data_IF_847180793378
#
_entry.id   IF_847180793378
#
_cell.length_a   1.000
_cell.length_b   1.000
_cell.length_c   1.000
_cell.angle_alpha   90.00
_cell.angle_beta   90.00
_cell.angle_gamma   90.00
#
_symmetry.space_group_name_H-M   'P 1'
#
loop_
_entity.id
_entity.type
_entity.pdbx_description
1 polymer ?
#
# COMPACT_ATOMS: atom_id res chain seq x y z
N UNK A 1 -66.28 2.82 4.46
CA UNK A 1 -66.32 3.57 5.41
C UNK A 1 -65.57 4.37 5.15
N UNK A 2 -64.42 4.21 4.18
CA UNK A 2 -63.58 5.55 3.63
C UNK A 2 -64.22 6.37 2.85
N UNK A 3 -64.91 5.78 2.20
CA UNK A 3 -65.56 6.50 1.07
C UNK A 3 -66.69 7.76 1.53
N UNK A 4 -67.39 7.65 2.77
CA UNK A 4 -68.77 7.95 3.00
C UNK A 4 -67.63 9.16 4.01
N UNK A 5 -66.42 9.36 3.96
CA UNK A 5 -65.73 10.39 4.96
C UNK A 5 -65.37 11.34 3.82
N UNK A 6 -64.80 11.38 2.22
CA UNK A 6 -64.61 12.31 0.87
C UNK A 6 -65.72 12.77 0.67
N UNK A 7 -66.88 11.99 0.92
CA UNK A 7 -68.33 13.03 0.83
C UNK A 7 -68.70 13.96 1.49
N UNK A 8 -68.13 14.08 2.66
CA UNK A 8 -68.65 14.97 3.20
C UNK A 8 -67.63 15.90 3.35
N UNK A 9 -66.79 16.19 2.95
CA UNK A 9 -65.59 16.99 2.24
C UNK A 9 -65.92 18.01 2.02
N UNK A 10 -67.18 17.94 0.41
CA UNK A 10 -67.75 19.06 0.08
C UNK A 10 -68.32 19.88 0.81
N UNK A 11 -69.00 20.03 2.07
CA UNK A 11 -69.96 19.99 2.67
C UNK A 11 -69.27 21.52 3.35
N UNK A 12 -68.11 21.83 3.11
CA UNK A 12 -66.88 22.73 4.47
C UNK A 12 -67.95 24.11 4.23
N UNK A 13 -68.02 25.06 5.22
CA UNK A 13 -69.18 26.26 4.86
C UNK A 13 -67.22 26.92 4.89
N UNK A 14 -67.54 27.95 4.01
CA UNK A 14 -66.18 28.67 3.86
C UNK A 14 -66.27 29.83 4.76
N UNK A 15 -65.55 28.82 5.99
CA UNK A 15 -65.07 29.49 7.14
C UNK A 15 -63.51 29.69 7.43
N UNK A 16 -63.02 30.73 7.73
CA UNK A 16 -61.61 31.02 8.46
C UNK A 16 -61.10 30.04 8.26
N UNK A 17 -60.13 29.42 7.92
CA UNK A 17 -58.74 28.92 8.50
C UNK A 17 -58.41 29.49 9.39
N UNK A 18 -58.69 29.10 10.94
CA UNK A 18 -58.12 29.74 12.16
C UNK A 18 -56.64 29.48 11.91
N UNK A 19 -56.02 30.67 12.66
CA UNK A 19 -54.24 30.08 12.99
C UNK A 19 -54.33 29.10 13.67
N UNK A 20 -54.83 29.06 14.58
CA UNK A 20 -55.06 27.30 15.47
C UNK A 20 -55.15 26.15 14.69
N UNK A 21 -56.17 26.01 13.40
CA UNK A 21 -56.18 25.33 12.54
C UNK A 21 -55.16 25.07 11.70
N UNK A 22 -54.06 26.05 11.09
CA UNK A 22 -53.11 26.37 10.35
C UNK A 22 -52.13 25.88 11.22
N UNK A 23 -52.01 26.18 12.48
CA UNK A 23 -50.70 25.79 13.29
C UNK A 23 -51.18 24.34 13.76
N UNK A 24 -52.23 23.76 13.42
CA UNK A 24 -52.24 22.20 13.88
C UNK A 24 -51.84 21.11 12.65
N UNK A 25 -52.30 21.69 11.72
CA UNK A 25 -52.12 21.25 10.18
C UNK A 25 -50.41 21.09 10.25
N UNK A 26 -50.28 22.43 10.29
CA UNK A 26 -48.24 22.56 10.13
C UNK A 26 -47.64 21.56 11.29
N UNK A 27 -47.91 21.60 12.34
CA UNK A 27 -47.39 20.59 13.58
C UNK A 27 -48.01 19.36 13.26
N UNK A 28 -48.95 18.84 12.05
CA UNK A 28 -49.37 17.62 11.92
C UNK A 28 -48.22 16.91 10.87
N UNK A 29 -48.02 17.85 10.00
CA UNK A 29 -47.44 17.82 8.60
C UNK A 29 -45.41 17.83 9.23
N UNK A 30 -45.20 18.53 9.73
CA UNK A 30 -43.89 18.29 10.74
C UNK A 30 -43.75 16.74 11.51
N UNK A 31 -44.82 15.86 11.81
CA UNK A 31 -44.75 15.07 12.76
C UNK A 31 -45.16 13.78 11.52
N UNK A 32 -45.73 14.06 10.68
CA UNK A 32 -45.72 12.74 9.40
C UNK A 32 -44.57 11.82 8.89
N UNK A 33 -43.33 12.68 8.82
CA UNK A 33 -42.56 11.76 8.41
C UNK A 33 -41.77 10.70 9.77
N UNK A 34 -41.68 10.99 10.86
CA UNK A 34 -41.57 10.42 11.46
C UNK A 34 -42.58 9.61 12.03
N UNK A 35 -43.95 9.03 11.13
CA UNK A 35 -44.62 8.33 11.73
C UNK A 35 -44.70 7.57 10.74
N UNK A 36 -44.26 7.77 8.95
CA UNK A 36 -43.77 6.86 8.10
C UNK A 36 -42.76 6.14 8.97
N UNK A 37 -41.66 6.55 9.42
CA UNK A 37 -40.65 6.15 10.18
C UNK A 37 -40.30 4.95 10.55
N UNK A 38 -41.88 4.63 11.50
CA UNK A 38 -42.03 3.64 12.48
C UNK A 38 -43.33 2.60 11.85
N UNK A 39 -43.62 3.03 10.66
CA UNK A 39 -44.51 2.41 10.24
C UNK A 39 -44.09 1.09 9.24
N UNK A 40 -45.31 0.39 8.82
CA UNK A 40 -45.11 -0.66 7.83
C UNK A 40 -44.70 0.15 6.07
N UNK A 41 -45.44 1.68 6.52
CA UNK A 41 -45.26 2.29 5.29
C UNK A 41 -43.78 2.97 4.85
N UNK A 42 -42.67 2.97 5.43
CA UNK A 42 -41.73 3.19 5.76
C UNK A 42 -40.75 3.13 4.78
N UNK A 43 -41.30 2.31 3.45
CA UNK A 43 -40.66 2.24 2.21
C UNK A 43 -41.51 2.98 0.84
N UNK A 44 -42.63 3.55 1.30
CA UNK A 44 -43.37 4.12 0.39
C UNK A 44 -42.38 5.13 -0.59
N UNK A 45 -42.95 5.36 -1.90
CA UNK A 45 -42.72 7.02 -2.95
C UNK A 45 -42.58 7.77 -1.42
N UNK A 46 -43.90 8.22 -1.01
CA UNK A 46 -44.24 9.73 -0.10
C UNK A 46 -43.24 9.57 1.19
N UNK A 47 -43.26 8.69 2.00
CA UNK A 47 -42.63 8.38 3.04
C UNK A 47 -40.57 9.07 2.58
N UNK A 48 -40.29 8.42 1.34
CA UNK A 48 -39.18 8.76 0.62
C UNK A 48 -38.72 10.44 0.60
N UNK A 49 -39.96 10.63 -0.55
CA UNK A 49 -39.81 12.06 -0.57
C UNK A 49 -39.72 13.04 0.42
N UNK A 50 -40.24 12.67 1.39
CA UNK A 50 -40.95 13.22 3.09
C UNK A 50 -38.91 13.17 3.41
N UNK A 51 -38.36 12.46 3.63
CA UNK A 51 -37.19 11.86 4.13
C UNK A 51 -36.29 12.65 3.25
N UNK A 52 -36.15 12.69 1.48
CA UNK A 52 -35.15 13.72 1.46
C UNK A 52 -35.54 15.26 1.26
N UNK A 53 -36.39 15.76 1.33
CA UNK A 53 -36.76 16.90 2.17
C UNK A 53 -36.75 17.32 3.93
N UNK A 54 -36.69 16.53 4.60
CA UNK A 54 -36.45 16.97 5.56
C UNK A 54 -34.97 16.45 5.62
N UNK A 55 -34.04 15.49 5.39
CA UNK A 55 -32.66 15.66 5.19
C UNK A 55 -32.06 16.86 4.20
N UNK A 56 -32.92 17.71 3.46
CA UNK A 56 -32.63 18.72 2.46
C UNK A 56 -32.70 19.95 3.84
N UNK A 57 -33.60 19.70 4.24
CA UNK A 57 -33.81 20.61 4.90
C UNK A 57 -33.10 21.41 6.24
N UNK A 58 -32.97 19.77 7.28
CA UNK A 58 -31.55 20.12 8.58
C UNK A 58 -30.20 20.15 8.19
N UNK A 59 -29.85 19.27 6.63
CA UNK A 59 -28.51 19.87 6.10
C UNK A 59 -27.81 20.98 5.97
N UNK A 60 -29.02 21.85 5.35
CA UNK A 60 -28.75 23.09 4.71
C UNK A 60 -28.71 24.24 6.10
N UNK A 61 -29.69 23.66 7.02
CA UNK A 61 -29.99 24.47 8.07
C UNK A 61 -28.70 24.31 9.32
N UNK A 62 -28.28 23.28 9.47
CA UNK A 62 -27.70 22.86 10.94
C UNK A 62 -26.28 22.20 10.18
N UNK A 63 -25.72 21.78 8.87
CA UNK A 63 -24.83 21.08 8.38
C UNK A 63 -25.09 19.71 8.54
N UNK A 64 -24.02 19.12 8.22
CA UNK A 64 -24.17 17.65 7.90
C UNK A 64 -23.51 16.63 8.85
N UNK A 65 -22.77 16.84 10.00
CA UNK A 65 -22.65 16.64 11.37
C UNK A 65 -23.84 16.28 12.36
N UNK A 66 -24.65 17.26 12.42
CA UNK A 66 -25.76 17.31 13.37
C UNK A 66 -26.42 15.99 13.28
N UNK A 67 -26.89 16.20 14.62
CA UNK A 67 -27.67 15.04 14.87
C UNK A 67 -29.17 14.79 14.40
N UNK A 68 -29.74 15.58 13.87
CA UNK A 68 -31.41 16.06 13.13
C UNK A 68 -30.76 15.51 12.21
N UNK A 69 -29.92 16.09 11.33
CA UNK A 69 -29.59 15.47 9.90
C UNK A 69 -29.38 14.19 9.56
N UNK A 70 -28.10 13.43 10.43
CA UNK A 70 -27.82 11.99 10.75
C UNK A 70 -28.97 10.98 10.94
N UNK A 71 -29.79 11.41 11.91
CA UNK A 71 -31.03 11.09 12.08
C UNK A 71 -31.87 10.57 10.42
N UNK A 72 -32.22 11.75 9.78
CA UNK A 72 -33.02 11.62 8.66
C UNK A 72 -32.18 10.97 7.83
N UNK A 73 -30.95 11.18 7.08
CA UNK A 73 -29.86 10.64 6.76
C UNK A 73 -30.48 8.47 6.77
N UNK A 74 -30.15 8.42 8.14
CA UNK A 74 -30.27 7.21 8.53
C UNK A 74 -31.81 6.51 8.41
N UNK A 75 -32.92 7.20 8.40
CA UNK A 75 -34.34 6.58 7.87
C UNK A 75 -34.61 6.35 6.38
N UNK A 76 -33.68 7.83 5.49
CA UNK A 76 -33.79 7.49 4.27
C UNK A 76 -32.74 6.39 3.70
N UNK A 77 -32.03 6.11 4.32
CA UNK A 77 -30.81 5.03 3.61
C UNK A 77 -31.73 3.83 4.09
N UNK A 78 -32.06 3.42 5.26
CA UNK A 78 -33.18 2.79 5.32
C UNK A 78 -33.85 2.40 4.51
N UNK A 79 -34.99 3.44 4.21
CA UNK A 79 -36.29 3.36 3.23
C UNK A 79 -35.41 2.05 1.75
N UNK A 80 -34.18 3.15 1.51
CA UNK A 80 -34.16 3.37 0.50
C UNK A 80 -33.26 1.57 0.05
N UNK A 81 -32.42 0.62 0.72
CA UNK A 81 -31.91 -0.55 1.21
C UNK A 81 -33.33 -1.00 0.83
N UNK A 82 -34.20 -1.02 1.83
CA UNK A 82 -35.54 -2.11 1.61
C UNK A 82 -36.22 -2.07 0.88
N UNK A 83 -36.14 -1.05 -0.55
CA UNK A 83 -37.15 -1.05 -1.76
C UNK A 83 -36.12 -2.29 -2.85
N UNK A 84 -35.23 -2.93 -2.29
CA UNK A 84 -34.77 -4.02 -3.15
C UNK A 84 -34.59 -3.78 -4.31
N UNK A 85 -34.92 -2.06 -4.95
CA UNK A 85 -34.02 -2.19 -6.12
C UNK A 85 -32.73 -1.43 -6.37
N UNK A 86 -31.96 -2.07 -7.51
CA UNK A 86 -30.11 -1.53 -7.46
C UNK A 86 -30.17 -0.58 -7.66
N UNK A 87 -31.31 0.32 -8.12
CA UNK A 87 -31.11 2.05 -8.28
C UNK A 87 -31.17 2.61 -7.14
N UNK A 88 -31.68 2.82 -6.31
CA UNK A 88 -31.92 2.88 -4.56
C UNK A 88 -30.90 2.71 -4.39
N UNK A 89 -30.84 1.27 -4.11
CA UNK A 89 -29.51 0.70 -3.25
C UNK A 89 -28.47 1.47 -3.92
N UNK A 90 -28.13 2.10 -4.82
CA UNK A 90 -26.96 2.80 -5.13
C UNK A 90 -27.04 4.54 -5.01
N UNK A 91 -28.38 4.79 -5.06
CA UNK A 91 -28.19 6.09 -4.63
C UNK A 91 -28.53 6.14 -2.45
N UNK A 92 -28.73 5.27 -1.90
CA UNK A 92 -28.15 5.53 -0.40
C UNK A 92 -26.91 5.39 -0.70
N UNK A 93 -26.23 4.57 -1.36
CA UNK A 93 -24.58 4.57 -1.17
C UNK A 93 -23.78 6.01 -1.25
N UNK A 94 -24.36 6.08 -2.64
CA UNK A 94 -23.63 7.42 -2.51
C UNK A 94 -24.17 8.73 -1.60
N UNK A 95 -25.53 8.83 -1.56
CA UNK A 95 -25.66 10.19 -0.57
C UNK A 95 -25.01 9.29 1.21
N UNK A 96 -25.09 8.83 0.87
CA UNK A 96 -24.14 7.91 2.52
C UNK A 96 -22.38 8.72 2.18
N UNK A 97 -21.95 7.95 1.40
CA UNK A 97 -20.58 8.02 0.81
C UNK A 97 -20.45 9.52 1.06
N UNK A 98 -21.68 10.27 -0.09
CA UNK A 98 -21.28 12.34 0.00
C UNK A 98 -21.38 12.56 1.48
N UNK A 99 -22.51 12.63 2.35
CA UNK A 99 -22.55 13.19 3.37
C UNK A 99 -21.61 12.94 4.61
N UNK A 100 -20.57 11.09 4.77
CA UNK A 100 -19.54 11.34 5.02
C UNK A 100 -18.05 12.10 4.91
N UNK A 101 -17.86 12.19 3.75
CA UNK A 101 -17.00 13.46 2.67
C UNK A 101 -16.86 14.54 3.43
N UNK A 102 -18.28 15.36 3.17
CA UNK A 102 -18.70 15.95 3.87
C UNK A 102 -18.53 16.38 5.72
N UNK A 103 -18.85 15.38 6.08
CA UNK A 103 -18.65 15.63 7.94
C UNK A 103 -16.88 15.66 7.77
N UNK A 104 -16.01 14.83 7.00
CA UNK A 104 -15.04 15.00 7.16
C UNK A 104 -13.77 15.93 6.79
N UNK A 105 -14.75 16.97 5.41
CA UNK A 105 -14.21 18.43 5.26
C UNK A 105 -14.67 19.64 6.25
N UNK A 106 -15.96 19.44 6.80
CA UNK A 106 -16.36 20.75 7.50
C UNK A 106 -16.37 20.69 8.97
N UNK A 107 -16.51 19.32 9.57
CA UNK A 107 -16.63 19.12 10.81
C UNK A 107 -14.84 19.28 11.68
N UNK A 108 -14.36 20.06 12.60
CA UNK A 108 -13.30 20.08 13.26
C UNK A 108 -13.10 19.45 14.70
N UNK A 109 -14.37 19.59 15.20
CA UNK A 109 -14.22 18.72 16.50
C UNK A 109 -14.00 17.27 16.60
N UNK A 110 -13.13 16.71 17.22
CA UNK A 110 -12.79 15.58 17.70
C UNK A 110 -14.24 14.29 18.18
N UNK A 111 -15.17 15.18 18.75
CA UNK A 111 -16.15 14.60 19.88
C UNK A 111 -17.40 14.61 18.61
N UNK A 112 -17.35 15.78 17.99
CA UNK A 112 -18.42 15.64 17.20
C UNK A 112 -17.74 14.41 16.00
N UNK A 113 -16.77 14.40 15.27
CA UNK A 113 -16.21 13.24 14.26
C UNK A 113 -16.86 12.05 14.63
N UNK A 114 -16.00 11.44 16.35
CA UNK A 114 -16.68 10.41 17.01
C UNK A 114 -17.62 9.99 16.89
N UNK A 115 -18.96 10.96 17.20
CA UNK A 115 -20.04 10.64 17.86
C UNK A 115 -20.91 10.31 16.30
N UNK A 116 -20.34 11.42 14.98
CA UNK A 116 -20.77 10.91 13.97
C UNK A 116 -20.14 9.49 13.62
N UNK A 117 -19.13 9.53 13.49
CA UNK A 117 -18.63 8.51 13.16
C UNK A 117 -19.46 7.04 13.51
N UNK A 118 -19.48 6.67 14.53
CA UNK A 118 -20.59 5.33 14.98
C UNK A 118 -21.56 6.13 14.46
N UNK A 119 -22.56 6.91 14.42
CA UNK A 119 -24.05 6.85 13.81
C UNK A 119 -23.93 6.62 12.69
N UNK A 120 -22.82 6.88 11.73
CA UNK A 120 -22.61 6.71 10.28
C UNK A 120 -22.74 4.63 9.94
N UNK A 121 -21.92 4.68 10.73
CA UNK A 121 -21.41 3.08 10.77
C UNK A 121 -23.01 2.17 11.55
N UNK A 122 -23.65 2.84 12.54
CA UNK A 122 -24.77 1.99 12.91
C UNK A 122 -26.12 2.43 11.70
N UNK A 123 -25.77 3.50 10.82
CA UNK A 123 -26.66 3.51 9.61
C UNK A 123 -26.49 2.13 8.73
N UNK A 124 -25.24 2.46 7.77
CA UNK A 124 -24.42 1.18 7.15
C UNK A 124 -24.99 -0.02 7.64
N UNK A 125 -24.92 -0.59 9.13
CA UNK A 125 -25.37 -1.54 9.54
C UNK A 125 -27.03 -2.14 9.79
N UNK A 126 -27.54 -0.78 10.09
CA UNK A 126 -29.03 -0.70 10.10
C UNK A 126 -30.04 -1.35 8.53
N UNK A 127 -28.83 -0.72 7.48
CA UNK A 127 -29.35 -0.34 5.88
C UNK A 127 -28.64 -1.80 4.97
N UNK A 128 -28.22 -2.62 5.85
CA UNK A 128 -26.96 -4.02 5.53
C UNK A 128 -26.40 -3.85 4.60
N UNK A 129 -25.44 -2.58 4.66
CA UNK A 129 -24.63 -2.49 3.62
C UNK A 129 -23.19 -2.33 4.54
N UNK A 130 -23.03 -3.16 5.22
CA UNK A 130 -21.31 -3.26 5.51
C UNK A 130 -20.22 -3.40 5.12
N UNK A 131 -20.48 -4.57 3.81
CA UNK A 131 -19.60 -4.71 3.13
C UNK A 131 -19.22 -3.37 2.22
N UNK A 132 -19.71 -2.24 2.20
CA UNK A 132 -19.81 -1.06 1.39
C UNK A 132 -18.68 -0.11 2.71
N UNK A 133 -19.42 -0.03 3.81
CA UNK A 133 -18.66 0.24 4.56
C UNK A 133 -17.35 0.37 4.81
N UNK A 134 -16.99 -1.34 4.88
CA UNK A 134 -15.54 -1.80 4.49
C UNK A 134 -14.88 -1.27 3.58
N UNK A 135 -15.19 -1.46 2.23
CA UNK A 135 -14.93 -0.96 1.20
C UNK A 135 -14.33 0.52 1.79
N UNK A 136 -15.48 1.61 1.52
CA UNK A 136 -15.69 3.11 1.82
C UNK A 136 -14.26 2.99 3.11
N UNK A 137 -14.28 2.57 4.20
CA UNK A 137 -12.68 3.13 5.37
C UNK A 137 -11.74 2.38 4.74
N UNK A 138 -11.88 1.32 4.07
CA UNK A 138 -10.42 1.55 3.27
C UNK A 138 -9.74 2.20 2.03
N UNK A 139 -10.62 2.52 1.48
CA UNK A 139 -10.56 3.94 0.67
C UNK A 139 -9.80 5.26 1.49
N UNK A 140 -10.95 5.41 2.32
CA UNK A 140 -10.44 6.87 3.63
C UNK A 140 -9.19 6.46 4.22
N UNK A 141 -8.72 5.48 4.59
CA UNK A 141 -7.36 5.21 5.50
C UNK A 141 -6.66 5.25 4.54
N UNK A 142 -6.43 4.42 2.90
CA UNK A 142 -6.10 4.87 2.27
C UNK A 142 -5.69 6.26 1.89
N UNK A 143 -6.59 7.29 1.35
CA UNK A 143 -6.32 8.08 1.38
C UNK A 143 -5.64 9.45 2.39
N UNK A 144 -5.96 8.64 3.98
CA UNK A 144 -5.29 9.47 4.84
C UNK A 144 -3.88 9.55 4.71
N UNK A 145 -3.54 8.57 4.95
CA UNK A 145 -1.82 7.66 5.00
C UNK A 145 -1.65 7.48 4.18
N UNK A 146 -2.10 7.40 2.49
CA UNK A 146 -0.88 7.42 1.12
C UNK A 146 -1.13 8.31 0.11
N UNK A 147 -2.20 9.40 0.60
CA UNK A 147 -2.96 10.36 -0.36
C UNK A 147 -3.32 9.76 -1.56
N UNK A 148 -3.54 8.24 -1.77
CA UNK A 148 -3.85 7.41 -2.63
C UNK A 148 -5.57 6.94 -2.79
N UNK A 149 -6.27 7.06 -3.37
CA UNK A 149 -7.46 6.82 -3.41
C UNK A 149 -8.18 6.80 -4.78
N UNK A 150 -8.67 5.78 -5.09
CA UNK A 150 -9.93 5.91 -6.57
C UNK A 150 -10.83 6.68 -6.29
N UNK A 151 -11.19 6.90 -4.91
CA UNK A 151 -11.95 7.96 -4.44
C UNK A 151 -12.41 9.38 -5.35
N UNK A 152 -13.39 9.86 -6.05
CA UNK A 152 -13.19 11.23 -6.38
C UNK A 152 -13.16 12.48 -5.68
N UNK A 153 -12.55 12.52 -4.76
CA UNK A 153 -12.05 13.36 -3.87
C UNK A 153 -11.18 14.31 -4.81
N UNK A 154 -11.85 15.50 -4.45
CA UNK A 154 -10.76 16.43 -4.68
C UNK A 154 -9.03 16.46 -4.31
N UNK A 155 -8.48 16.17 -4.95
CA UNK A 155 -6.92 16.03 -4.76
C UNK A 155 -6.64 16.81 -4.03
N UNK A 156 -7.52 18.24 -3.59
CA UNK A 156 -6.79 19.37 -2.20
C UNK A 156 -7.42 18.53 -0.74
N UNK A 157 -8.39 17.61 -0.90
CA UNK A 157 -8.72 17.13 0.54
C UNK A 157 -7.57 16.43 1.11
N UNK A 158 -6.60 16.39 2.05
CA UNK A 158 -5.69 16.28 2.68
C UNK A 158 -6.66 15.77 4.12
N UNK A 159 -7.12 14.31 4.22
CA UNK A 159 -7.38 13.77 5.47
C UNK A 159 -6.74 14.32 6.39
N UNK A 160 -6.56 15.33 7.23
CA UNK A 160 -5.79 16.34 8.87
C UNK A 160 -5.65 15.19 9.62
N UNK A 161 -4.84 15.06 10.85
CA UNK A 161 -4.75 13.82 11.80
C UNK A 161 -6.03 14.09 12.70
N UNK A 162 -7.05 15.09 13.02
CA UNK A 162 -7.92 15.44 13.70
C UNK A 162 -9.01 14.87 12.98
N UNK A 163 -8.91 13.92 11.80
CA UNK A 163 -10.05 12.68 10.80
C UNK A 163 -9.72 11.83 11.40
N UNK A 164 -8.57 11.47 11.94
CA UNK A 164 -8.23 9.92 12.67
C UNK A 164 -9.18 9.52 13.21
N UNK A 165 -9.57 10.41 14.51
CA UNK A 165 -10.69 10.16 15.55
C UNK A 165 -11.46 9.45 14.55
N UNK A 166 -12.45 9.96 13.32
CA UNK A 166 -13.27 9.72 13.10
C UNK A 166 -13.38 8.21 12.31
N UNK A 167 -12.12 7.75 11.66
CA UNK A 167 -11.73 6.81 11.40
C UNK A 167 -11.34 5.43 12.46
N UNK A 168 -10.93 5.90 13.16
CA UNK A 168 -11.10 4.39 14.25
C UNK A 168 -12.46 4.47 14.71
N UNK A 169 -13.30 5.74 15.28
CA UNK A 169 -14.34 5.28 15.72
C UNK A 169 -15.18 4.32 14.74
N UNK A 170 -15.43 4.92 13.19
CA UNK A 170 -15.93 4.39 12.13
C UNK A 170 -15.70 2.20 12.09
N UNK A 171 -14.23 2.54 11.79
CA UNK A 171 -13.74 1.13 12.09
C UNK A 171 -14.40 0.22 13.34
N UNK A 172 -13.96 0.58 14.32
CA UNK A 172 -14.61 -0.16 15.91
C UNK A 172 -15.94 -0.61 15.61
N UNK A 173 -16.72 0.48 15.04
CA UNK A 173 -18.13 0.47 15.05
C UNK A 173 -18.76 -0.70 14.25
N UNK A 174 -17.64 -0.67 12.50
CA UNK A 174 -17.95 -1.61 12.09
C UNK A 174 -17.52 -3.16 12.34
N UNK A 175 -16.42 -3.25 12.25
CA UNK A 175 -16.02 -4.77 12.53
C UNK A 175 -16.45 -4.83 13.89
N UNK A 176 -16.90 -4.47 15.11
CA UNK A 176 -17.07 -4.93 16.49
C UNK A 176 -15.87 -5.60 16.82
N UNK A 177 -14.83 -5.51 16.83
CA UNK A 177 -13.40 -5.73 17.02
C UNK A 177 -13.95 -5.20 18.58
N UNK A 178 -13.61 -6.16 19.85
CA UNK A 178 -13.17 -5.52 21.06
C UNK A 178 -11.73 -4.96 21.46
N UNK A 179 -11.09 -4.85 19.96
CA UNK A 179 -9.66 -4.11 20.27
C UNK A 179 -9.88 -2.37 21.17
N UNK A 180 -9.27 -2.57 22.08
CA UNK A 180 -8.67 -1.29 22.71
C UNK A 180 -9.13 0.03 21.84
N UNK A 181 -9.81 1.48 21.69
CA UNK A 181 -9.91 2.21 20.81
C UNK A 181 -8.74 2.92 20.22
N UNK A 182 -7.77 2.75 21.91
CA UNK A 182 -6.19 3.35 22.06
C UNK A 182 -4.99 2.70 20.94
N UNK A 183 -5.32 1.19 21.29
CA UNK A 183 -4.56 -0.02 20.18
C UNK A 183 -4.63 0.44 18.72
N UNK A 184 -5.72 0.63 18.78
CA UNK A 184 -6.12 1.29 17.03
C UNK A 184 -5.50 2.46 16.45
N UNK A 185 -5.74 3.33 17.42
CA UNK A 185 -5.60 4.84 17.28
C UNK A 185 -3.99 4.59 17.20
N UNK A 186 -3.30 3.95 18.20
CA UNK A 186 -1.86 3.74 18.11
C UNK A 186 -1.04 2.80 16.62
N UNK A 187 -2.37 2.33 16.53
CA UNK A 187 -1.57 1.79 14.95
C UNK A 187 -1.63 2.00 13.87
N UNK A 188 -2.51 2.78 13.48
CA UNK A 188 -3.16 4.08 12.76
C UNK A 188 -1.87 5.00 13.02
N UNK A 189 -1.18 5.73 13.78
CA UNK A 189 -0.21 6.75 14.39
C UNK A 189 1.04 6.13 14.32
N UNK A 190 1.55 4.85 14.02
CA UNK A 190 2.62 4.41 13.64
C UNK A 190 2.66 4.03 11.88
N UNK A 191 1.35 3.74 11.56
CA UNK A 191 1.11 3.68 9.82
C UNK A 191 1.77 4.78 9.22
N UNK A 192 0.98 5.71 9.77
CA UNK A 192 1.35 7.07 9.20
C UNK A 192 2.96 7.76 9.35
N UNK A 193 3.36 7.27 10.42
CA UNK A 193 4.62 7.52 11.44
C UNK A 193 5.56 7.08 10.08
N UNK A 194 5.36 5.37 9.99
CA UNK A 194 6.36 5.06 9.39
C UNK A 194 6.35 5.60 8.07
N UNK A 195 5.04 5.55 7.22
CA UNK A 195 4.97 6.12 5.83
C UNK A 195 5.51 7.32 5.58
N UNK A 196 5.33 8.02 6.27
CA UNK A 196 6.03 9.77 6.43
C UNK A 196 7.53 9.72 6.51
N UNK A 197 8.03 8.61 7.42
CA UNK A 197 9.68 8.54 7.53
C UNK A 197 9.83 7.78 5.97
N UNK A 198 9.42 7.06 5.16
CA UNK A 198 9.61 6.43 4.00
C UNK A 198 9.88 7.48 2.85
N UNK A 199 8.43 8.07 2.89
CA UNK A 199 8.39 9.49 1.96
C UNK A 199 9.39 10.79 2.08
N UNK A 200 9.74 11.01 3.46
CA UNK A 200 10.62 11.72 3.81
C UNK A 200 12.06 11.56 3.64
N UNK A 201 12.43 10.18 4.13
CA UNK A 201 13.69 9.87 3.24
C UNK A 201 13.97 9.94 1.97
N UNK A 202 12.72 9.53 1.05
CA UNK A 202 13.00 9.63 -0.69
C UNK A 202 13.11 11.23 -0.85
N UNK A 203 12.22 11.91 -0.57
CA UNK A 203 12.57 13.46 -0.87
C UNK A 203 14.16 13.95 -0.30
N UNK A 204 14.15 13.47 1.23
CA UNK A 204 15.43 14.31 1.39
C UNK A 204 16.76 13.78 1.02
N UNK A 205 16.60 12.48 -0.14
CA UNK A 205 17.69 11.52 -0.78
C UNK A 205 18.92 11.45 0.08
N UNK A 206 18.17 10.47 0.92
CA UNK A 206 18.99 9.72 2.41
C UNK A 206 19.60 8.87 1.65
N UNK A 207 20.66 8.07 2.32
CA UNK A 207 21.30 6.77 1.25
C UNK A 207 20.04 5.64 0.88
N UNK A 208 20.22 4.93 0.06
CA UNK A 208 19.02 3.96 -0.34
C UNK A 208 19.12 3.06 0.49
N UNK A 209 20.19 2.58 1.48
CA UNK A 209 20.14 1.72 2.78
C UNK A 209 19.28 2.08 3.56
N UNK A 210 19.17 3.54 3.92
CA UNK A 210 17.94 4.26 4.83
C UNK A 210 17.13 3.84 4.28
N UNK A 211 16.78 4.24 2.98
CA UNK A 211 15.35 4.40 2.63
C UNK A 211 14.71 2.75 2.69
N UNK A 212 15.35 1.98 2.18
CA UNK A 212 14.73 0.45 2.50
C UNK A 212 14.44 0.08 3.54
N UNK A 213 15.50 0.38 4.85
CA UNK A 213 15.26 0.04 5.66
C UNK A 213 13.73 0.59 6.73
N UNK A 214 13.14 1.94 6.18
CA UNK A 214 12.56 2.40 6.63
C UNK A 214 11.12 2.00 6.04
N UNK A 215 11.42 0.96 4.72
CA UNK A 215 10.65 0.60 3.64
C UNK A 215 9.83 -0.77 4.30
N UNK A 216 11.13 -1.43 4.79
CA UNK A 216 11.33 -2.77 5.42
C UNK A 216 10.31 -2.59 6.68
N UNK A 217 10.37 -1.78 7.64
CA UNK A 217 9.72 -1.39 8.79
C UNK A 217 8.15 -1.25 8.32
N UNK A 218 7.73 -0.45 7.61
CA UNK A 218 6.54 -0.45 7.50
C UNK A 218 6.10 -1.21 6.32
N UNK A 219 6.22 -2.13 5.82
CA UNK A 219 5.63 -3.52 4.96
C UNK A 219 5.93 -4.25 5.80
N UNK A 220 7.09 -4.57 6.66
CA UNK A 220 6.56 -5.42 8.08
C UNK A 220 5.56 -5.32 9.34
N UNK A 221 5.29 -3.88 9.42
CA UNK A 221 4.15 -2.93 10.19
C UNK A 221 2.64 -3.67 9.26
N UNK A 222 2.48 -3.41 7.72
CA UNK A 222 1.92 -3.32 7.43
C UNK A 222 1.04 -4.67 7.49
N UNK A 223 1.85 -5.69 7.35
CA UNK A 223 1.85 -7.23 7.22
C UNK A 223 0.76 -7.49 8.64
N UNK A 224 1.54 -7.26 9.43
CA UNK A 224 1.03 -7.48 11.34
C UNK A 224 -0.18 -7.00 11.66
N UNK A 225 -0.64 -5.41 11.02
CA UNK A 225 -2.00 -5.35 11.24
C UNK A 225 -2.86 -5.80 9.96
N UNK A 226 -2.69 -6.75 8.86
CA UNK A 226 -3.12 -7.48 8.00
C UNK A 226 -4.35 -6.03 7.20
N UNK A 227 -3.17 -4.95 6.74
CA UNK A 227 -4.13 -4.11 5.82
C UNK A 227 -3.23 -4.24 4.58
N UNK A 228 -4.27 -5.18 3.82
CA UNK A 228 -3.33 -5.64 2.17
C UNK A 228 -3.58 -4.63 1.43
N UNK A 229 -4.89 -3.32 1.70
CA UNK A 229 -5.04 -2.74 0.63
C UNK A 229 -3.19 -1.07 0.81
N UNK A 230 -2.79 -1.52 2.01
CA UNK A 230 -2.00 -0.43 2.43
C UNK A 230 -0.51 -0.95 2.23
N UNK A 231 -0.55 -2.23 2.10
CA UNK A 231 0.36 -3.08 2.07
C UNK A 231 0.71 -2.95 0.69
N UNK A 232 0.11 -3.24 -0.33
CA UNK A 232 -0.44 -3.51 -1.96
C UNK A 232 0.22 -1.42 -2.48
N UNK A 233 -0.52 -0.62 -1.52
CA UNK A 233 0.37 0.76 -2.30
C UNK A 233 1.93 1.08 -1.76
N UNK A 234 2.41 0.41 -0.95
CA UNK A 234 3.49 0.47 -0.31
C UNK A 234 4.37 0.14 -0.95
N UNK A 235 3.71 -1.53 -0.96
CA UNK A 235 4.98 -2.52 -1.67
C UNK A 235 5.20 -2.03 -3.28
N UNK A 236 4.10 -1.95 -4.05
CA UNK A 236 4.29 -0.88 -5.33
C UNK A 236 4.95 0.55 -5.24
N UNK A 237 4.78 1.29 -4.29
CA UNK A 237 6.06 2.35 -4.24
C UNK A 237 7.36 2.08 -3.77
N UNK A 238 7.59 1.12 -3.07
CA UNK A 238 8.94 0.58 -2.19
C UNK A 238 9.36 -0.24 -3.89
N UNK A 239 8.73 -1.10 -4.85
CA UNK A 239 9.25 -1.27 -6.21
C UNK A 239 9.61 -0.48 -7.08
N UNK A 240 8.77 0.18 -7.07
CA UNK A 240 8.63 1.32 -8.27
C UNK A 240 10.05 2.44 -7.78
N UNK A 241 10.46 2.45 -6.85
CA UNK A 241 11.60 3.62 -6.34
C UNK A 241 13.06 2.45 -5.97
N UNK A 242 12.73 0.97 -5.94
CA UNK A 242 13.90 0.00 -5.74
C UNK A 242 14.40 -0.23 -7.89
N UNK A 243 13.27 -0.44 -8.59
CA UNK A 243 13.82 -0.54 -9.83
C UNK A 243 14.30 0.84 -10.65
N UNK A 244 13.80 1.78 -9.91
CA UNK A 244 14.41 2.79 -10.46
C UNK A 244 16.11 3.13 -10.03
N UNK A 245 15.89 3.23 -8.69
CA UNK A 245 17.84 3.13 -8.64
C UNK A 245 18.75 1.99 -9.27
N UNK A 246 18.17 0.85 -9.22
CA UNK A 246 18.73 -0.54 -9.82
C UNK A 246 18.82 0.24 -11.91
N UNK A 247 17.98 1.23 -12.34
CA UNK A 247 17.90 1.39 -13.71
C UNK A 247 16.97 0.06 -14.77
N UNK A 248 16.09 -0.60 -13.66
CA UNK A 248 15.50 -1.61 -14.49
C UNK A 248 14.22 -0.73 -14.95
N UNK A 249 13.63 -1.18 -16.18
CA UNK A 249 12.46 -1.01 -16.85
C UNK A 249 11.22 -1.78 -16.44
N UNK A 250 11.44 -2.95 -16.20
CA UNK A 250 10.55 -3.80 -16.12
C UNK A 250 10.47 -4.18 -14.86
N UNK A 251 9.16 -3.76 -14.34
CA UNK A 251 8.57 -3.56 -12.86
C UNK A 251 7.95 -5.03 -12.48
N UNK A 252 7.49 -5.79 -14.12
CA UNK A 252 6.84 -6.81 -13.88
C UNK A 252 7.43 -8.21 -13.37
N UNK A 253 8.98 -8.09 -13.58
CA UNK A 253 10.07 -9.15 -13.58
C UNK A 253 10.16 -9.62 -11.71
N UNK A 254 9.04 -10.86 -12.03
CA UNK A 254 9.41 -11.47 -10.58
C UNK A 254 10.56 -11.61 -10.11
N UNK A 255 11.66 -11.72 -10.73
CA UNK A 255 13.26 -11.65 -10.09
C UNK A 255 13.42 -10.60 -9.51
N UNK A 256 12.94 -9.46 -9.69
CA UNK A 256 12.97 -7.77 -9.08
C UNK A 256 12.20 -7.96 -7.95
N UNK A 257 11.18 -8.45 -8.06
CA UNK A 257 10.55 -8.78 -6.38
C UNK A 257 11.03 -9.61 -5.83
N UNK A 258 11.67 -11.03 -6.04
CA UNK A 258 12.48 -11.85 -5.21
C UNK A 258 13.29 -11.43 -4.65
N UNK A 259 14.24 -10.50 -5.80
CA UNK A 259 15.55 -10.04 -4.59
C UNK A 259 15.17 -8.73 -4.30
N UNK A 260 14.26 -7.94 -4.33
CA UNK A 260 13.58 -6.91 -3.16
C UNK A 260 13.05 -7.64 -1.89
N UNK A 261 12.94 -8.77 -2.32
CA UNK A 261 12.44 -9.14 -0.97
C UNK A 261 13.61 -9.85 0.19
N UNK A 262 14.81 -10.83 -1.12
CA UNK A 262 15.84 -11.26 -0.07
C UNK A 262 16.33 -9.52 0.27
N UNK A 263 16.30 -8.37 -0.34
CA UNK A 263 16.73 -6.91 0.35
C UNK A 263 16.56 -6.44 1.73
N UNK A 264 15.07 -6.95 1.83
CA UNK A 264 14.07 -6.31 2.27
C UNK A 264 14.48 -6.90 3.94
N UNK A 265 14.67 -8.57 3.77
CA UNK A 265 14.60 -9.38 4.87
C UNK A 265 16.02 -9.59 5.62
N UNK A 266 17.02 -9.14 4.78
CA UNK A 266 18.38 -8.93 5.36
C UNK A 266 19.30 -7.85 5.38
N UNK A 267 18.19 -6.86 5.36
CA UNK A 267 18.52 -5.13 5.72
C UNK A 267 18.62 -5.14 7.32
N UNK A 268 17.96 -5.75 8.27
CA UNK A 268 18.01 -5.34 9.43
C UNK A 268 19.73 -6.61 10.04
N UNK A 269 20.39 -6.98 9.55
CA UNK A 269 21.37 -7.58 9.75
C UNK A 269 22.46 -6.86 10.39
N UNK A 270 23.27 -7.15 11.35
CA UNK A 270 24.46 -6.25 11.63
C UNK A 270 25.04 -6.66 10.83
N UNK A 271 25.46 -7.53 9.99
CA UNK A 271 26.52 -7.33 8.10
C UNK A 271 25.13 -7.46 7.33
N UNK A 272 24.29 -6.68 7.02
CA UNK A 272 23.44 -6.61 5.77
C UNK A 272 24.02 -6.57 4.29
N UNK A 273 25.15 -6.55 4.42
CA UNK A 273 25.47 -6.16 2.96
C UNK A 273 26.18 -7.93 2.89
N UNK A 274 26.86 -8.11 3.63
CA UNK A 274 27.10 -9.76 3.29
C UNK A 274 26.07 -10.76 3.21
N UNK A 275 24.75 -10.63 4.09
CA UNK A 275 24.21 -11.51 4.07
C UNK A 275 22.64 -11.17 3.01
N UNK A 276 22.93 -10.02 2.65
CA UNK A 276 22.29 -9.64 1.12
C UNK A 276 22.99 -10.22 -0.19
N UNK A 277 24.66 -10.27 0.55
CA UNK A 277 24.93 -10.84 -1.06
C UNK A 277 25.35 -12.34 -0.81
N UNK A 278 25.13 -13.22 0.16
CA UNK A 278 25.03 -14.27 0.67
C UNK A 278 23.43 -15.10 0.11
N UNK A 279 22.86 -14.52 0.20
CA UNK A 279 21.63 -15.06 0.21
C UNK A 279 21.17 -14.54 -1.55
N UNK A 280 21.52 -13.46 -2.18
CA UNK A 280 21.52 -14.17 -3.49
C UNK A 280 22.21 -14.54 -4.43
N UNK A 281 23.51 -14.67 -4.16
CA UNK A 281 24.30 -16.34 -4.51
C UNK A 281 23.70 -17.61 -4.22
N UNK A 282 23.24 -17.51 -2.92
CA UNK A 282 22.45 -19.22 -2.56
C UNK A 282 20.94 -19.12 -3.32
N UNK A 283 20.62 -17.69 -3.85
CA UNK A 283 19.15 -17.66 -4.84
C UNK A 283 19.77 -18.15 -6.25
N UNK A 284 20.37 -17.53 -6.76
CA UNK A 284 21.28 -17.48 -8.11
C UNK A 284 21.88 -18.89 -8.50
N UNK A 285 22.09 -19.54 -7.41
CA UNK A 285 22.94 -20.99 -7.48
C UNK A 285 21.80 -22.21 -7.66
N UNK A 286 20.40 -21.49 -6.95
CA UNK A 286 19.35 -22.50 -7.01
C UNK A 286 18.54 -22.76 -8.29
N UNK A 287 19.04 -20.77 -9.01
CA UNK A 287 18.47 -21.09 -9.98
C UNK A 287 18.88 -22.10 -11.20
N UNK A 288 20.50 -21.56 -11.35
CA UNK A 288 21.01 -22.60 -12.15
C UNK A 288 20.85 -23.80 -12.00
N UNK A 289 21.09 -24.47 -10.49
CA UNK A 289 21.08 -26.07 -10.85
C UNK A 289 19.83 -26.17 -11.04
N UNK A 290 18.52 -25.19 -11.10
CA UNK A 290 16.75 -26.11 -11.95
C UNK A 290 17.25 -25.41 -13.30
N UNK A 291 18.25 -25.15 -13.90
CA UNK A 291 18.06 -24.58 -15.38
C UNK A 291 17.86 -23.38 -15.57
N UNK A 292 17.19 -22.62 -14.74
CA UNK A 292 17.12 -21.39 -15.50
C UNK A 292 18.26 -20.50 -15.21
N UNK A 293 18.66 -20.25 -16.28
CA UNK A 293 19.96 -19.75 -16.73
C UNK A 293 19.42 -17.87 -16.79
N UNK A 294 18.42 -17.62 -17.42
CA UNK A 294 18.29 -16.20 -17.94
C UNK A 294 17.66 -15.39 -16.31
N UNK A 295 17.10 -16.28 -15.38
CA UNK A 295 16.19 -15.59 -14.31
C UNK A 295 17.81 -15.36 -13.42
N UNK A 296 18.90 -16.62 -13.09
CA UNK A 296 19.72 -16.83 -12.30
C UNK A 296 20.73 -15.59 -13.10
N UNK A 297 21.16 -15.35 -13.86
CA UNK A 297 21.64 -14.00 -14.60
C UNK A 297 21.29 -12.99 -14.69
N UNK A 298 19.62 -12.58 -14.81
CA UNK A 298 19.28 -11.48 -14.13
C UNK A 298 19.49 -11.47 -11.95
N UNK A 299 19.11 -11.97 -11.50
CA UNK A 299 19.14 -11.96 -10.77
C UNK A 299 20.92 -11.65 -9.98
N UNK A 300 21.78 -12.24 -10.49
CA UNK A 300 23.05 -11.73 -10.29
C UNK A 300 23.91 -10.51 -10.72
N UNK A 301 22.54 -10.07 -11.89
CA UNK A 301 22.92 -8.56 -11.93
C UNK A 301 22.34 -7.57 -10.79
N UNK A 302 21.40 -7.78 -10.40
CA UNK A 302 20.92 -7.16 -9.19
C UNK A 302 21.58 -6.95 -8.45
N UNK A 303 22.07 -8.62 -7.89
CA UNK A 303 23.27 -8.54 -6.76
C UNK A 303 24.46 -7.60 -7.07
N UNK A 304 25.18 -7.57 -8.03
CA UNK A 304 26.31 -6.89 -8.36
C UNK A 304 25.93 -5.22 -8.30
N UNK A 305 24.78 -5.05 -9.11
CA UNK A 305 24.30 -3.72 -8.97
C UNK A 305 24.09 -3.46 -7.62
N UNK A 306 23.82 -3.87 -7.10
CA UNK A 306 23.41 -3.45 -5.10
C UNK A 306 24.71 -3.39 -4.67
N UNK A 307 25.42 -4.34 -4.72
CA UNK A 307 26.88 -4.09 -4.12
C UNK A 307 27.88 -2.90 -4.65
N UNK A 308 27.35 -2.75 -5.81
CA UNK A 308 28.55 -1.04 -6.66
C UNK A 308 27.71 -0.21 -5.20
N UNK A 309 26.27 0.07 -4.88
CA UNK A 309 25.90 0.88 -4.13
C UNK A 309 26.48 0.86 -2.92
N UNK A 310 27.33 -0.33 -2.21
CA UNK A 310 27.77 -0.76 -0.96
C UNK A 310 29.54 -0.21 -1.22
N UNK A 311 30.17 0.20 -1.98
CA UNK A 311 31.37 0.33 -2.16
C UNK A 311 32.10 -1.11 -2.79
N UNK A 312 31.27 -1.66 -3.13
CA UNK A 312 31.95 -2.72 -4.37
C UNK A 312 32.43 -3.73 -3.54
N UNK A 313 33.35 -4.69 -4.06
CA UNK A 313 33.88 -6.13 -3.40
C UNK A 313 35.19 -5.29 -2.84
N UNK A 314 34.99 -4.76 -1.40
CA UNK A 314 36.32 -3.73 -0.23
C UNK A 314 36.43 -4.33 0.86
N UNK A 315 35.76 -5.56 1.22
CA UNK A 315 36.30 -6.69 2.20
C UNK A 315 36.22 -8.02 1.73
N UNK A 316 37.61 -8.93 2.61
CA UNK A 316 37.63 -9.98 2.09
C UNK A 316 36.04 -11.26 1.94
N UNK A 317 35.72 -10.70 2.96
CA UNK A 317 34.50 -11.45 2.71
C UNK A 317 33.18 -11.67 1.61
N UNK A 318 32.93 -10.48 1.05
CA UNK A 318 32.63 -9.48 0.08
C UNK A 318 33.20 -10.23 -1.15
N UNK A 319 34.62 -10.32 -1.50
CA UNK A 319 35.33 -11.02 -2.89
C UNK A 319 34.91 -12.11 -2.46
N UNK A 320 35.11 -12.68 -1.65
CA UNK A 320 35.09 -14.58 -1.71
C UNK A 320 33.69 -14.55 -2.07
N UNK A 321 32.66 -14.14 -1.24
CA UNK A 321 30.87 -14.16 -2.07
C UNK A 321 31.44 -13.94 -4.04
N UNK A 322 31.43 -12.68 -4.24
CA UNK A 322 31.64 -12.37 -5.34
C UNK A 322 32.37 -13.45 -6.67
N UNK A 323 33.57 -13.82 -5.99
CA UNK A 323 34.26 -14.91 -7.15
C UNK A 323 33.43 -16.01 -7.43
N UNK A 324 32.49 -16.86 -6.13
CA UNK A 324 31.61 -17.44 -6.34
C UNK A 324 30.78 -16.98 -6.79
N UNK A 325 29.99 -15.94 -7.21
CA UNK A 325 29.17 -15.48 -7.69
C UNK A 325 29.50 -15.74 -9.52
N UNK A 326 30.51 -15.01 -9.46
CA UNK A 326 31.51 -15.07 -11.39
C UNK A 326 31.32 -16.56 -11.33
N UNK A 327 31.91 -17.55 -10.75
CA UNK A 327 31.83 -19.10 -10.61
C UNK A 327 31.09 -19.32 -11.16
N UNK A 328 29.77 -19.13 -10.25
CA UNK A 328 28.10 -20.13 -10.12
C UNK A 328 27.47 -19.31 -11.89
N UNK A 329 27.66 -18.33 -12.36
CA UNK A 329 27.19 -17.97 -13.87
C UNK A 329 28.01 -18.49 -14.65
N UNK A 330 29.42 -19.15 -14.44
CA UNK A 330 30.03 -19.39 -15.66
C UNK A 330 30.25 -21.10 -15.39
N UNK A 331 30.21 -21.96 -14.26
CA UNK A 331 30.04 -22.91 -14.16
C UNK A 331 29.14 -24.03 -15.12
N UNK A 332 28.02 -23.31 -15.41
CA UNK A 332 27.10 -24.27 -16.23
C UNK A 332 27.80 -24.95 -17.14
N UNK A 333 27.90 -26.18 -17.83
CA UNK A 333 28.67 -26.88 -18.44
C UNK A 333 27.82 -26.55 -19.91
N UNK A 334 28.98 -26.12 -20.72
CA UNK A 334 28.23 -25.33 -22.21
C UNK A 334 27.82 -26.96 -22.72
N UNK A 335 27.05 -28.05 -22.23
CA UNK A 335 26.76 -28.59 -22.93
C UNK A 335 24.93 -28.50 -22.07
N UNK A 336 24.63 -27.32 -20.98
CA UNK A 336 23.40 -27.30 -20.42
C UNK A 336 22.57 -25.75 -20.85
N UNK A 337 23.76 -24.62 -21.41
CA UNK A 337 23.38 -23.79 -22.13
C UNK A 337 23.17 -23.61 -23.46
N UNK A 338 22.01 -24.29 -23.85
CA UNK A 338 21.65 -24.36 -25.44
C UNK A 338 21.67 -22.74 -26.10
N UNK A 339 21.38 -21.66 -24.87
CA UNK A 339 21.36 -20.42 -26.27
C UNK A 339 22.85 -19.90 -25.88
N UNK A 340 23.86 -19.43 -26.82
CA UNK A 340 25.04 -18.39 -27.12
C UNK A 340 24.68 -17.46 -26.32
N UNK A 341 23.63 -16.15 -25.96
CA UNK A 341 24.04 -15.27 -26.23
C UNK A 341 23.38 -15.21 -24.68
N UNK A 342 22.57 -15.87 -24.07
CA UNK A 342 22.43 -15.80 -22.74
C UNK A 342 24.02 -16.54 -21.74
N UNK A 343 24.80 -17.18 -22.48
CA UNK A 343 26.22 -17.46 -22.40
C UNK A 343 26.84 -16.27 -22.17
N UNK A 344 26.85 -15.69 -23.52
CA UNK A 344 27.80 -14.34 -23.62
C UNK A 344 28.07 -13.08 -22.53
N UNK A 345 26.34 -13.39 -22.27
CA UNK A 345 25.90 -12.33 -21.40
C UNK A 345 26.32 -12.91 -19.98
N UNK A 346 26.39 -13.83 -19.35
CA UNK A 346 26.92 -14.26 -18.46
C UNK A 346 28.00 -14.25 -17.89
N UNK A 347 28.70 -14.13 -19.05
CA UNK A 347 30.34 -14.68 -19.22
C UNK A 347 30.96 -13.10 -18.76
N UNK A 348 30.00 -11.72 -19.85
CA UNK A 348 30.48 -10.38 -19.68
C UNK A 348 29.89 -10.24 -18.22
N UNK A 349 29.30 -10.37 -17.39
CA UNK A 349 28.90 -10.05 -16.18
C UNK A 349 29.88 -10.50 -15.00
N UNK A 350 30.81 -12.18 -15.10
CA UNK A 350 31.32 -12.74 -14.59
C UNK A 350 32.59 -11.86 -14.63
N UNK A 351 33.05 -11.89 -16.15
CA UNK A 351 34.53 -10.89 -16.19
C UNK A 351 34.44 -9.29 -15.90
N UNK A 352 33.23 -8.30 -15.85
CA UNK A 352 32.92 -7.31 -14.99
C UNK A 352 32.73 -7.43 -13.29
N UNK A 353 32.46 -8.35 -13.12
CA UNK A 353 32.78 -8.82 -11.37
C UNK A 353 34.10 -8.87 -11.02
N UNK A 354 34.85 -10.26 -11.87
CA UNK A 354 36.38 -10.04 -11.50
C UNK A 354 37.19 -8.51 -11.95
N UNK A 355 36.73 -8.08 -12.52
CA UNK A 355 37.25 -6.56 -12.88
C UNK A 355 37.28 -5.69 -11.90
N UNK A 356 36.55 -5.61 -11.24
CA UNK A 356 35.94 -5.06 -10.21
C UNK A 356 36.87 -5.29 -8.94
N UNK A 357 37.16 -6.58 -8.74
CA UNK A 357 37.49 -7.37 -7.59
C UNK A 357 39.35 -7.00 -7.99
N UNK A 358 39.43 -7.44 -8.97
CA UNK A 358 41.06 -6.83 -9.81
C UNK A 358 41.34 -5.19 -9.21
N UNK A 359 40.72 -4.69 -9.67
CA UNK A 359 40.97 -3.07 -9.44
C UNK A 359 41.18 -2.80 -8.01
N UNK A 360 40.10 -3.27 -6.98
CA UNK A 360 40.59 -3.14 -5.50
C UNK A 360 41.61 -3.89 -4.94
N UNK A 361 42.29 -5.26 -5.59
CA UNK A 361 43.68 -5.46 -5.63
C UNK A 361 44.57 -4.34 -5.49
N UNK A 362 44.40 -3.89 -7.37
CA UNK A 362 45.41 -2.79 -7.63
C UNK A 362 45.81 -1.78 -6.60
N UNK A 363 44.58 -1.46 -6.21
CA UNK A 363 44.43 -0.04 -5.62
C UNK A 363 44.78 -0.17 -3.56
N UNK A 364 45.66 -1.63 -4.10
CA UNK A 364 46.19 -1.54 -2.64
C UNK A 364 45.88 -1.52 -1.56
N UNK A 365 44.56 -1.70 -0.84
CA UNK A 365 43.45 -2.03 0.38
C UNK A 365 43.64 -3.59 0.86
N UNK A 366 44.29 -4.52 0.03
CA UNK A 366 43.95 -6.07 0.27
C UNK A 366 44.98 -6.92 0.11
N UNK A 367 45.35 -7.63 0.71
CA UNK A 367 46.58 -8.65 -0.13
C UNK A 367 45.79 -10.09 -0.04
N UNK A 368 46.49 -10.31 -1.36
CA UNK A 368 45.46 -11.60 -2.68
C UNK A 368 46.16 -12.92 -1.71
N UNK A 369 46.76 -12.53 -0.85
CA UNK A 369 47.18 -14.36 -0.01
C UNK A 369 46.61 -14.29 0.45
N UNK A 370 45.29 -14.15 1.26
CA UNK A 370 43.81 -14.76 1.57
C UNK A 370 42.64 -15.25 1.14
N UNK A 371 43.42 -15.42 -0.60
CA UNK A 371 42.22 -16.47 -1.33
C UNK A 371 42.11 -17.60 -1.40
N UNK A 372 41.18 -18.47 -1.78
CA UNK A 372 41.39 -19.72 -2.33
C UNK A 372 42.22 -19.97 -3.49
N UNK A 373 43.09 -20.73 -3.46
CA UNK A 373 43.97 -20.88 -4.65
C UNK A 373 42.81 -21.59 -5.60
N UNK A 374 41.92 -22.51 -5.50
CA UNK A 374 41.20 -23.21 -6.16
C UNK A 374 39.90 -22.21 -6.61
N UNK A 375 39.53 -21.00 -6.41
CA UNK A 375 38.46 -20.29 -7.13
C UNK A 375 39.13 -19.08 -7.66
N UNK A 376 40.51 -19.11 -7.69
CA UNK A 376 41.83 -18.17 -8.14
C UNK A 376 42.02 -18.52 -9.47
N UNK A 377 42.16 -19.84 -9.64
CA UNK A 377 43.03 -21.12 -10.53
C UNK A 377 41.18 -21.03 -11.60
N UNK A 378 40.21 -21.22 -11.11
CA UNK A 378 38.50 -20.90 -11.96
C UNK A 378 38.84 -19.33 -12.32
N UNK A 379 39.26 -18.48 -11.19
CA UNK A 379 38.81 -16.88 -12.23
C UNK A 379 39.61 -16.66 -12.80
N UNK A 380 41.07 -17.06 -13.00
CA UNK A 380 42.00 -17.11 -14.15
C UNK A 380 41.73 -17.12 -15.79
N UNK A 381 41.04 -19.04 -15.30
CA UNK A 381 40.23 -19.67 -16.62
C UNK A 381 39.48 -18.78 -16.92
N UNK A 382 38.81 -18.33 -16.55
CA UNK A 382 37.10 -16.97 -16.53
C UNK A 382 37.85 -16.09 -17.82
N UNK A 383 38.84 -15.35 -16.85
CA UNK A 383 39.20 -14.19 -17.42
C UNK A 383 40.33 -14.21 -19.08
N UNK A 384 40.78 -15.49 -19.11
CA UNK A 384 41.12 -16.25 -19.94
C UNK A 384 40.08 -16.31 -21.19
N UNK A 385 38.96 -16.71 -21.01
CA UNK A 385 38.14 -17.02 -21.91
C UNK A 385 37.55 -15.80 -22.07
N UNK A 386 36.99 -14.57 -21.15
CA UNK A 386 37.01 -13.21 -22.11
C UNK A 386 38.11 -12.54 -22.48
N UNK A 387 39.07 -12.61 -22.64
CA UNK A 387 40.45 -12.64 -23.53
C UNK A 387 40.41 -11.34 -22.74
N UNK A 388 40.86 -11.02 -21.72
CA UNK A 388 41.19 -9.60 -21.03
C UNK A 388 42.39 -10.24 -20.30
N UNK A 389 43.00 -10.26 -20.90
CA UNK A 389 45.06 -10.62 -20.99
C UNK A 389 45.56 -9.98 -19.53
N UNK A 390 45.02 -7.98 -19.52
CA UNK A 390 45.69 -7.29 -18.67
C UNK A 390 45.39 -7.80 -17.63
N UNK A 391 44.02 -8.16 -16.98
CA UNK A 391 43.72 -8.22 -15.87
C UNK A 391 43.98 -10.07 -15.63
N UNK A 392 44.66 -10.55 -16.39
CA UNK A 392 45.41 -11.96 -16.18
C UNK A 392 46.90 -11.82 -15.86
N UNK A 393 47.09 -11.18 -16.32
CA UNK A 393 48.58 -10.91 -16.26
C UNK A 393 48.98 -9.93 -14.90
N UNK A 394 48.06 -9.25 -13.82
CA UNK A 394 48.38 -8.08 -12.66
C UNK A 394 47.39 -9.59 -11.47
N UNK A 395 46.53 -10.48 -12.28
CA UNK A 395 46.19 -11.74 -11.05
C UNK A 395 47.49 -12.57 -10.91
N UNK A 396 48.09 -13.02 -11.78
CA UNK A 396 49.50 -13.38 -11.66
C UNK A 396 50.86 -13.02 -11.76
N UNK A 397 50.98 -12.10 -11.46
CA UNK A 397 52.19 -11.44 -11.26
C UNK A 397 52.37 -11.53 -9.81
N UNK A 398 51.42 -11.41 -9.00
CA UNK A 398 51.86 -11.37 -7.68
C UNK A 398 51.93 -12.95 -6.96
N UNK A 399 51.33 -13.94 -8.16
CA UNK A 399 51.24 -15.49 -7.14
C UNK A 399 52.58 -16.10 -8.05
N UNK A 400 53.74 -15.45 -8.39
CA UNK A 400 55.12 -16.08 -8.79
C UNK A 400 56.04 -14.88 -8.59
N UNK A 401 56.95 -14.91 -7.27
CA UNK A 401 57.71 -14.49 -7.04
C UNK A 401 58.69 -15.26 -7.75
N UNK A 402 59.24 -15.29 -8.85
CA UNK A 402 60.45 -15.76 -9.17
C UNK A 402 61.24 -14.48 -10.12
N UNK A 403 62.44 -14.51 -9.58
CA UNK A 403 63.68 -13.01 -9.92
C UNK A 403 63.37 -13.96 -11.81
N UNK A 404 63.58 -13.01 -12.82
CA UNK A 404 64.22 -13.28 -13.80
C UNK A 404 65.97 -13.47 -13.55
N UNK A 405 66.04 -14.22 -14.02
CA UNK A 405 67.69 -14.80 -14.41
C UNK A 405 67.68 -14.64 -15.83
#
# INVERSE_FOLDING_TARGET
MYEDADSKAHEAPKGQITETTLQAVLAAKKRLPHLYSISKLLTSLKAIALYKQEFRKFHTEKGYAHRDTLLWLGHLTKALAKQDKPEATTEAQQTLQASVLEVLKTEKNSQMLSDSAVTFATIYRNAGLESEAKRLMKQLRSQAIFAHSNLKLDPKIKLESYTWVFLVSFESTITGRKELYSSMMADLFMEVFLYQMYQRSIVQKMFFTTVLSYASRLLAFLKEVEDDAGLEIADKSVLEYFATNLEVKNLSSHILREFLHIVLVNLNEGEAEISILRAGLDATSVYMGKRKFAEARELAEYVDFFQKFYGGYDTLPKIDMGLRLAIVLVRSKAKLMNDPELRASSVALSGSIMKQIIKRFRTGKLQIVDLPIEQLNTACGLLGETQDLESLEVSIVPFFPWPLC
#
